data_IF_780555449756
#
_entry.id   IF_780555449756
#
_cell.length_a   1.000
_cell.length_b   1.000
_cell.length_c   1.000
_cell.angle_alpha   90.00
_cell.angle_beta   90.00
_cell.angle_gamma   90.00
#
_symmetry.space_group_name_H-M   'P 1'
#
loop_
_entity.id
_entity.type
_entity.pdbx_description
1 polymer ?
#
# COMPACT_ATOMS: atom_id res chain seq x y z
N UNK A 1 17.90 -10.36 -48.93
CA UNK A 1 17.39 -11.54 -48.06
C UNK A 1 17.59 -10.65 -46.62
N UNK A 2 15.83 -10.29 -46.45
CA UNK A 2 15.73 -9.56 -45.26
C UNK A 2 15.01 -10.39 -44.46
N UNK A 3 16.22 -10.21 -43.06
CA UNK A 3 15.44 -10.86 -42.04
C UNK A 3 14.71 -9.77 -41.15
N UNK A 4 13.22 -9.95 -41.32
CA UNK A 4 12.40 -9.79 -40.36
C UNK A 4 12.14 -10.51 -39.19
N UNK A 5 12.57 -10.13 -38.40
CA UNK A 5 12.47 -11.33 -36.82
C UNK A 5 10.51 -10.45 -36.54
N UNK A 6 9.69 -11.59 -36.63
CA UNK A 6 8.53 -11.33 -36.07
C UNK A 6 8.50 -11.66 -34.57
N UNK A 7 8.38 -10.34 -33.37
CA UNK A 7 8.22 -10.38 -31.99
C UNK A 7 6.99 -10.48 -31.94
N UNK A 8 6.22 -12.03 -31.64
CA UNK A 8 4.72 -12.48 -31.55
C UNK A 8 4.65 -11.89 -30.16
N UNK A 9 3.72 -10.99 -30.26
CA UNK A 9 3.28 -10.55 -28.54
C UNK A 9 1.91 -11.02 -28.89
N UNK A 10 1.41 -12.61 -28.02
CA UNK A 10 0.92 -12.86 -28.20
C UNK A 10 0.43 -12.16 -26.52
N UNK A 11 -0.78 -12.00 -26.94
CA UNK A 11 -1.59 -11.17 -25.49
C UNK A 11 -2.60 -12.93 -24.85
N UNK A 12 -2.28 -13.30 -23.88
CA UNK A 12 -2.87 -14.91 -23.40
C UNK A 12 -4.07 -14.60 -23.11
N UNK A 13 -5.14 -13.60 -23.04
CA UNK A 13 -6.33 -13.59 -23.32
C UNK A 13 -7.34 -12.68 -23.88
N UNK A 14 -7.03 -12.91 -25.10
CA UNK A 14 -8.10 -12.54 -26.37
C UNK A 14 -9.06 -13.28 -26.60
N UNK A 15 -10.28 -12.37 -25.49
CA UNK A 15 -11.63 -12.43 -25.95
C UNK A 15 -11.69 -12.85 -27.41
N UNK A 16 -12.34 -13.48 -27.92
CA UNK A 16 -12.68 -13.53 -29.29
C UNK A 16 -12.86 -12.50 -30.14
N UNK A 17 -14.04 -11.91 -29.60
CA UNK A 17 -14.71 -10.63 -30.42
C UNK A 17 -13.89 -10.02 -30.57
N UNK A 18 -12.32 -9.50 -30.07
CA UNK A 18 -11.50 -8.54 -30.60
C UNK A 18 -10.90 -9.03 -31.68
N UNK A 19 -10.47 -9.86 -32.11
CA UNK A 19 -9.96 -10.63 -33.61
C UNK A 19 -10.54 -9.76 -34.65
N UNK A 20 -11.99 -9.91 -34.84
CA UNK A 20 -12.72 -9.49 -35.76
C UNK A 20 -13.74 -8.37 -35.77
N UNK A 21 -13.32 -7.36 -34.56
CA UNK A 21 -14.29 -5.85 -35.35
C UNK A 21 -13.35 -4.76 -34.40
N UNK A 22 -11.96 -4.85 -34.31
CA UNK A 22 -10.79 -3.86 -33.93
C UNK A 22 -10.99 -3.57 -32.38
N UNK A 23 -10.22 -2.43 -31.75
CA UNK A 23 -10.08 -2.45 -30.29
C UNK A 23 -11.62 -1.40 -29.99
N UNK A 24 -11.78 -0.46 -31.05
CA UNK A 24 -12.62 0.31 -31.09
C UNK A 24 -14.36 -0.19 -30.83
N UNK A 25 -14.46 -1.43 -31.32
CA UNK A 25 -16.28 -2.04 -30.78
C UNK A 25 -16.05 -2.84 -29.94
N UNK A 26 -15.37 -3.12 -28.57
CA UNK A 26 -15.08 -3.93 -27.64
C UNK A 26 -16.33 -3.72 -27.21
N UNK A 27 -17.91 -4.65 -26.92
CA UNK A 27 -19.14 -3.73 -26.04
C UNK A 27 -18.96 -4.27 -24.58
N UNK A 28 -17.55 -4.64 -23.96
CA UNK A 28 -17.67 -4.23 -22.43
C UNK A 28 -17.05 -3.32 -21.96
N UNK A 29 -17.56 -2.51 -23.28
CA UNK A 29 -17.21 -0.54 -22.16
C UNK A 29 -18.26 -0.34 -21.49
N UNK A 30 -19.39 -1.11 -21.82
CA UNK A 30 -21.00 -0.02 -20.55
C UNK A 30 -21.23 -1.03 -19.39
N UNK A 31 -20.50 -1.81 -18.37
CA UNK A 31 -20.41 -2.03 -17.27
C UNK A 31 -20.17 -3.06 -16.85
N UNK A 32 -19.11 -2.68 -16.07
CA UNK A 32 -18.61 -3.80 -14.42
C UNK A 32 -18.32 -5.00 -15.47
N UNK A 33 -17.39 -5.21 -16.33
CA UNK A 33 -16.74 -6.58 -16.59
C UNK A 33 -15.47 -6.57 -16.64
N UNK A 34 -14.63 -7.33 -15.65
CA UNK A 34 -13.24 -7.82 -15.65
C UNK A 34 -12.29 -7.38 -16.75
N UNK A 35 -11.63 -6.02 -16.22
CA UNK A 35 -10.93 -5.08 -17.23
C UNK A 35 -9.86 -6.31 -17.64
N UNK A 36 -9.40 -6.61 -18.92
CA UNK A 36 -8.52 -6.82 -19.64
C UNK A 36 -6.81 -6.31 -19.23
N UNK A 37 -5.82 -7.12 -18.55
CA UNK A 37 -4.76 -6.21 -18.22
C UNK A 37 -4.13 -5.19 -18.52
N UNK A 38 -4.53 -4.72 -19.96
CA UNK A 38 -4.22 -3.40 -20.57
C UNK A 38 -5.34 -2.39 -19.98
N UNK A 39 -6.72 -2.75 -20.07
CA UNK A 39 -7.90 -1.70 -19.36
C UNK A 39 -7.32 -1.27 -18.40
N UNK A 40 -6.83 -2.30 -16.89
CA UNK A 40 -6.59 -2.16 -15.80
C UNK A 40 -5.36 -1.30 -15.30
N UNK A 41 -4.81 -1.71 -16.10
CA UNK A 41 -3.30 -0.75 -16.24
C UNK A 41 -3.49 0.72 -16.66
N UNK A 42 -4.56 1.16 -17.29
CA UNK A 42 -5.09 2.47 -17.93
C UNK A 42 -6.10 2.95 -16.72
N UNK A 43 -6.95 2.17 -16.27
CA UNK A 43 -7.88 2.74 -15.23
C UNK A 43 -6.71 3.29 -13.75
N UNK A 44 -5.79 2.43 -13.96
CA UNK A 44 -4.85 2.54 -12.31
C UNK A 44 -4.02 3.99 -12.65
N UNK A 45 -3.40 3.80 -14.02
CA UNK A 45 -2.81 5.19 -13.79
C UNK A 45 -3.83 6.47 -13.71
N UNK A 46 -4.88 6.54 -14.20
CA UNK A 46 -5.62 7.90 -14.15
C UNK A 46 -6.38 7.67 -13.06
N UNK A 47 -6.45 6.75 -11.89
CA UNK A 47 -6.37 7.13 -10.67
C UNK A 47 -5.44 7.49 -9.71
N UNK A 48 -4.31 7.29 -10.44
CA UNK A 48 -3.06 7.29 -9.90
C UNK A 48 -2.55 8.90 -9.86
N UNK A 49 -3.27 9.60 -11.17
CA UNK A 49 -2.90 10.80 -11.49
C UNK A 49 -4.07 11.75 -10.48
N UNK A 50 -5.20 11.22 -10.27
CA UNK A 50 -6.21 11.68 -9.52
C UNK A 50 -5.84 11.72 -7.72
N UNK A 51 -4.89 10.76 -7.35
CA UNK A 51 -4.47 11.23 -5.92
C UNK A 51 -3.49 11.64 -5.50
N UNK A 52 -2.50 12.39 -6.99
CA UNK A 52 -1.71 13.25 -6.83
C UNK A 52 -1.55 14.57 -6.19
N UNK A 53 -2.41 15.53 -5.93
CA UNK A 53 -2.69 16.65 -5.69
C UNK A 53 -2.28 16.53 -3.68
N UNK A 54 -0.78 16.99 -3.90
CA UNK A 54 -0.25 17.12 -2.19
C UNK A 54 -0.93 18.37 -1.74
N UNK A 55 -1.92 17.96 -0.78
CA UNK A 55 -2.24 19.03 0.01
C UNK A 55 -0.99 19.29 1.10
N UNK A 56 -0.78 20.30 1.57
CA UNK A 56 0.06 20.96 2.39
C UNK A 56 -1.00 20.98 3.83
N UNK A 57 -0.48 20.70 4.43
CA UNK A 57 -0.87 21.04 5.97
C UNK A 57 -0.08 21.01 7.41
N UNK A 58 0.02 21.60 8.63
CA UNK A 58 0.40 21.71 9.75
C UNK A 58 0.62 19.98 10.09
N UNK A 59 1.37 19.73 10.93
CA UNK A 59 1.66 18.78 11.57
C UNK A 59 0.38 18.38 12.96
N UNK A 60 -0.02 19.52 13.81
CA UNK A 60 -1.58 19.58 14.13
C UNK A 60 -2.79 18.97 13.77
N UNK A 61 -2.76 19.56 12.29
CA UNK A 61 -3.92 19.32 11.37
C UNK A 61 -3.79 17.79 10.67
N UNK A 62 -2.45 17.81 10.42
CA UNK A 62 -2.56 16.07 10.25
C UNK A 62 -3.12 14.87 11.23
N UNK A 63 -2.70 15.12 12.82
CA UNK A 63 -2.44 14.74 13.72
C UNK A 63 -4.48 14.55 13.79
N UNK A 64 -4.92 15.94 13.80
CA UNK A 64 -6.46 16.30 13.95
C UNK A 64 -7.30 15.48 13.06
N UNK A 65 -7.06 15.45 11.72
CA UNK A 65 -7.98 14.86 10.75
C UNK A 65 -7.21 13.31 9.76
N UNK A 66 -6.22 13.12 9.74
CA UNK A 66 -5.51 12.22 9.13
C UNK A 66 -5.30 10.60 9.95
N UNK A 67 -4.53 11.26 10.91
CA UNK A 67 -3.82 10.22 11.45
C UNK A 67 -4.48 8.86 11.66
N UNK A 68 -5.64 8.46 12.12
CA UNK A 68 -6.07 7.74 11.94
C UNK A 68 -7.03 7.02 10.43
N UNK A 69 -6.48 7.06 9.74
CA UNK A 69 -6.68 6.86 8.09
C UNK A 69 -5.83 6.29 7.81
N UNK A 70 -6.05 5.90 6.23
CA UNK A 70 -4.84 5.51 5.60
C UNK A 70 -3.83 6.53 4.47
N UNK A 71 -2.93 7.37 5.30
CA UNK A 71 -2.10 8.75 4.79
C UNK A 71 -1.30 8.87 5.64
N UNK A 72 -0.36 9.24 5.56
CA UNK A 72 1.05 9.80 5.75
C UNK A 72 1.27 11.44 5.33
N UNK A 73 2.61 11.55 6.78
CA UNK A 73 2.92 13.09 6.39
C UNK A 73 4.67 13.21 6.43
N UNK A 74 4.92 14.04 5.18
CA UNK A 74 6.34 13.94 5.41
C UNK A 74 6.68 15.59 4.73
N UNK A 75 7.56 16.19 5.46
CA UNK A 75 7.47 17.20 5.24
C UNK A 75 6.65 18.25 4.70
N UNK A 76 5.41 18.04 5.94
CA UNK A 76 3.99 19.04 5.60
C UNK A 76 3.55 18.60 4.54
N UNK A 77 3.48 17.96 3.91
CA UNK A 77 2.82 17.00 2.85
C UNK A 77 1.91 15.71 3.39
N UNK A 78 0.73 15.63 3.34
CA UNK A 78 0.00 14.60 2.99
C UNK A 78 -0.17 13.86 2.28
N UNK A 79 0.33 12.37 2.06
CA UNK A 79 0.20 11.30 0.98
C UNK A 79 -0.71 10.56 1.56
N UNK A 80 -1.78 10.40 0.26
CA UNK A 80 -2.55 9.39 0.06
C UNK A 80 -1.90 7.92 0.11
N UNK A 81 -1.94 6.83 0.80
CA UNK A 81 -1.51 5.39 0.84
C UNK A 81 -2.56 4.94 -0.38
N UNK A 82 -2.19 4.19 -1.31
CA UNK A 82 -2.17 3.28 -2.30
C UNK A 82 -3.14 2.35 -1.64
N UNK A 83 -4.61 1.94 -2.59
CA UNK A 83 -5.33 1.46 -2.04
C UNK A 83 -5.23 0.42 -1.84
N UNK A 84 -5.39 -0.61 -0.77
CA UNK A 84 -4.50 -1.94 0.06
C UNK A 84 -5.36 -3.19 -1.48
N UNK A 85 -4.42 -3.96 -2.20
CA UNK A 85 -5.00 -5.38 -3.09
C UNK A 85 -5.17 -6.53 -1.93
N UNK A 86 -6.13 -7.38 -2.34
CA UNK A 86 -6.62 -8.51 -1.62
C UNK A 86 -5.09 -9.07 -0.86
N UNK A 87 -4.33 -9.47 -1.87
CA UNK A 87 -2.59 -10.36 -1.50
C UNK A 87 -1.80 -9.11 -0.75
N UNK A 88 -1.62 -7.87 -0.59
CA UNK A 88 -1.01 -7.29 0.34
C UNK A 88 -1.99 -7.46 1.44
N UNK A 89 -2.95 -6.86 1.81
CA UNK A 89 -3.77 -7.60 2.73
C UNK A 89 -3.25 -9.10 3.59
N UNK A 90 -4.05 -10.22 2.89
CA UNK A 90 -3.20 -11.54 3.37
C UNK A 90 -1.89 -11.76 3.75
N UNK A 91 -0.66 -11.03 3.07
CA UNK A 91 0.81 -10.78 3.45
C UNK A 91 0.46 -10.19 4.91
N UNK A 92 0.00 -9.32 5.04
CA UNK A 92 0.36 -8.75 5.84
C UNK A 92 -0.56 -9.39 7.11
N UNK A 93 -1.54 -9.77 7.18
CA UNK A 93 -2.45 -10.54 8.23
C UNK A 93 -1.57 -11.92 8.69
N UNK A 94 -0.53 -12.87 7.47
CA UNK A 94 -0.02 -13.19 7.58
C UNK A 94 1.22 -13.48 8.65
N UNK A 95 1.85 -12.31 8.04
CA UNK A 95 2.72 -11.74 9.18
C UNK A 95 2.64 -11.03 10.59
N UNK A 96 1.69 -10.57 10.60
CA UNK A 96 0.96 -10.08 12.29
C UNK A 96 0.82 -11.45 12.99
N UNK A 97 0.14 -12.55 12.32
CA UNK A 97 0.07 -13.59 13.29
C UNK A 97 0.84 -14.17 13.36
N UNK A 98 2.37 -14.37 12.34
CA UNK A 98 3.59 -15.15 12.74
C UNK A 98 3.97 -14.36 14.18
N UNK A 99 4.48 -12.87 13.96
CA UNK A 99 5.15 -12.41 15.25
C UNK A 99 4.47 -12.55 16.50
N UNK A 100 2.95 -12.00 16.29
CA UNK A 100 2.15 -12.01 17.05
C UNK A 100 1.99 -13.59 18.34
N UNK A 101 2.31 -14.85 17.70
CA UNK A 101 2.43 -16.10 17.66
C UNK A 101 3.82 -16.32 18.18
N UNK A 102 4.97 -15.62 17.84
CA UNK A 102 6.00 -15.77 18.34
C UNK A 102 5.80 -15.00 19.70
N UNK A 103 5.81 -13.84 19.93
CA UNK A 103 5.56 -13.49 21.13
C UNK A 103 5.06 -13.97 22.31
N UNK A 104 3.74 -14.85 21.54
CA UNK A 104 2.70 -15.51 22.76
C UNK A 104 3.64 -16.99 23.15
N UNK A 105 4.82 -17.59 22.20
CA UNK A 105 5.58 -18.63 22.68
C UNK A 105 6.60 -18.45 23.57
N UNK A 106 7.34 -16.65 23.32
CA UNK A 106 8.34 -16.23 23.49
C UNK A 106 8.27 -14.43 24.80
N UNK A 107 7.74 -15.32 26.36
CA UNK A 107 7.22 -13.77 26.83
C UNK A 107 7.94 -13.14 27.19
N UNK A 108 9.47 -13.85 26.98
CA UNK A 108 10.43 -12.91 27.80
C UNK A 108 10.92 -11.76 26.92
N UNK A 109 10.78 -11.71 25.57
CA UNK A 109 11.23 -10.73 24.68
C UNK A 109 10.08 -9.64 24.70
N UNK A 110 8.93 -9.30 25.12
CA UNK A 110 8.32 -8.22 25.82
C UNK A 110 7.89 -7.68 24.21
N UNK A 111 7.18 -8.26 23.38
CA UNK A 111 6.90 -8.13 21.91
C UNK A 111 5.83 -7.55 21.70
N UNK A 112 5.37 -6.56 21.14
CA UNK A 112 4.14 -6.12 20.41
C UNK A 112 3.87 -6.17 18.81
N UNK A 113 3.33 -6.27 18.40
CA UNK A 113 2.79 -5.91 17.09
C UNK A 113 1.58 -4.91 16.93
N UNK A 114 1.76 -4.37 15.84
CA UNK A 114 0.73 -3.02 15.61
C UNK A 114 1.26 -3.00 13.94
N UNK A 115 -0.05 -2.31 13.40
CA UNK A 115 0.19 -2.09 11.64
C UNK A 115 -1.09 -0.87 11.55
N UNK A 116 -0.98 -0.18 9.91
CA UNK A 116 -1.35 0.54 9.64
C UNK A 116 -3.14 0.14 10.57
N UNK A 117 -3.44 1.48 10.77
CA UNK A 117 -3.51 3.00 10.72
C UNK A 117 -2.69 3.60 11.88
N UNK A 118 -2.08 2.90 12.25
CA UNK A 118 -1.21 3.05 13.32
C UNK A 118 0.14 4.32 13.53
N UNK A 119 0.27 5.44 13.58
CA UNK A 119 0.94 6.06 13.45
C UNK A 119 2.36 6.01 14.05
N UNK A 120 3.75 5.89 13.38
CA UNK A 120 4.66 6.54 13.74
C UNK A 120 5.59 8.00 13.52
N UNK A 121 5.20 8.51 14.71
CA UNK A 121 6.61 9.93 14.83
C UNK A 121 7.97 9.54 14.59
N UNK A 122 8.82 10.23 13.27
CA UNK A 122 10.06 10.28 13.31
C UNK A 122 11.09 11.62 13.66
N UNK A 123 10.89 11.80 14.73
CA UNK A 123 11.44 13.58 15.59
C UNK A 123 12.15 13.66 14.97
N UNK A 124 13.47 13.57 14.46
CA UNK A 124 14.54 13.88 13.76
C UNK A 124 14.92 14.50 12.37
N UNK A 125 13.14 13.79 11.78
CA UNK A 125 12.48 14.51 10.72
C UNK A 125 11.10 15.26 10.58
N UNK A 126 10.77 15.85 10.05
CA UNK A 126 9.38 16.17 9.74
C UNK A 126 8.40 15.14 9.25
N UNK A 127 7.91 14.15 9.73
CA UNK A 127 7.36 12.47 9.24
C UNK A 127 6.61 12.14 10.35
N UNK A 128 5.47 11.80 10.14
CA UNK A 128 4.44 10.61 10.20
C UNK A 128 4.35 9.29 9.65
N UNK A 129 4.66 8.37 9.45
CA UNK A 129 4.69 7.08 8.61
C UNK A 129 3.58 6.43 9.06
N UNK A 130 3.09 5.58 8.80
CA UNK A 130 2.03 4.41 8.39
C UNK A 130 2.46 3.40 8.20
N UNK A 131 3.77 2.67 8.85
CA UNK A 131 4.06 1.26 7.92
C UNK A 131 2.81 0.43 8.35
N UNK A 132 3.05 -0.89 7.38
CA UNK A 132 2.08 -1.73 6.78
C UNK A 132 1.77 -2.67 8.39
N UNK A 133 3.70 -3.14 8.91
CA UNK A 133 3.51 -3.53 10.15
C UNK A 133 4.61 -2.93 11.34
N UNK A 134 4.68 -2.80 12.22
CA UNK A 134 5.42 -2.23 13.51
C UNK A 134 5.73 -3.26 14.26
N UNK A 135 6.99 -3.65 14.51
CA UNK A 135 7.29 -4.72 15.48
C UNK A 135 8.06 -3.79 16.78
N UNK A 136 7.98 -3.59 17.91
CA UNK A 136 8.42 -3.09 18.93
C UNK A 136 8.74 -4.34 19.54
N UNK A 137 9.65 -4.22 20.71
CA UNK A 137 10.41 -5.17 21.51
C UNK A 137 11.50 -4.66 22.67
N UNK A 138 10.95 -5.36 23.91
CA UNK A 138 12.40 -4.47 25.07
C UNK A 138 11.82 -3.70 25.73
N UNK A 139 12.61 -2.54 25.87
CA UNK A 139 12.36 -1.33 26.62
C UNK A 139 11.70 -0.42 25.16
N UNK A 140 11.61 -0.39 24.11
CA UNK A 140 10.69 0.32 23.42
C UNK A 140 9.85 0.61 23.44
N UNK A 141 8.99 -0.57 23.92
CA UNK A 141 8.04 -0.54 24.14
C UNK A 141 7.52 0.67 24.90
N UNK A 142 8.40 1.69 25.65
CA UNK A 142 7.96 2.81 26.43
C UNK A 142 7.50 4.16 25.37
N UNK A 143 8.01 4.13 24.63
CA UNK A 143 7.40 5.04 23.32
C UNK A 143 6.88 4.66 22.79
N UNK A 144 5.73 3.90 23.03
CA UNK A 144 4.29 3.14 22.62
C UNK A 144 3.27 4.01 23.18
N UNK A 145 2.81 4.58 22.29
CA UNK A 145 1.31 5.19 23.16
C UNK A 145 0.30 5.33 22.75
N UNK A 146 -1.05 5.88 23.33
CA UNK A 146 -2.12 5.06 22.79
C UNK A 146 -2.76 5.73 21.33
N UNK A 147 -1.79 6.78 20.87
CA UNK A 147 -2.02 7.54 19.75
C UNK A 147 -0.81 7.22 18.80
N UNK A 148 0.13 6.42 18.70
CA UNK A 148 1.43 6.29 17.84
C UNK A 148 2.09 5.72 18.82
N UNK A 149 3.44 5.20 17.77
CA UNK A 149 4.71 5.36 18.47
C UNK A 149 5.69 6.77 18.30
N UNK A 150 6.12 6.70 19.48
CA UNK A 150 7.23 8.23 19.43
C UNK A 150 8.62 7.65 19.25
N UNK A 151 8.93 7.49 18.10
CA UNK A 151 10.36 7.44 17.24
C UNK A 151 10.16 6.45 16.68
N UNK A 152 11.22 5.64 16.39
CA UNK A 152 11.32 4.65 14.94
C UNK A 152 10.67 3.17 15.98
N UNK A 153 9.81 2.59 15.36
CA UNK A 153 9.90 0.74 15.80
C UNK A 153 11.21 0.34 15.75
N UNK A 154 10.92 -1.75 16.17
CA UNK A 154 12.63 -2.59 16.14
C UNK A 154 12.58 -3.05 14.45
N UNK A 155 11.56 -3.17 14.06
CA UNK A 155 11.01 -3.82 12.61
C UNK A 155 9.89 -2.72 12.01
N UNK A 156 10.20 -2.36 10.69
CA UNK A 156 9.20 -1.51 10.05
C UNK A 156 9.07 -2.71 8.95
N UNK A 157 8.02 -2.96 8.50
CA UNK A 157 7.52 -3.81 6.95
C UNK A 157 6.86 -3.23 6.41
N UNK A 158 7.24 -3.18 5.11
CA UNK A 158 5.99 -2.24 3.80
C UNK A 158 6.29 -3.75 3.17
N UNK A 159 4.83 -4.09 2.84
CA UNK A 159 4.40 -5.31 1.75
C UNK A 159 4.43 -4.18 0.49
N UNK A 160 5.44 -4.29 -0.52
CA UNK A 160 5.19 -4.11 -1.96
C UNK A 160 3.53 -4.71 -2.78
N UNK A 161 3.28 -4.02 -3.59
CA UNK A 161 2.02 -4.28 -4.38
C UNK A 161 2.93 -3.90 -6.02
N UNK A 162 3.09 -4.57 -6.87
CA UNK A 162 3.50 -4.49 -8.50
C UNK A 162 2.18 -5.04 -9.35
#
# INVERSE_FOLDING_TARGET
>A
MLIMSIVHHYCPNLCWMCLFYGAKNCPLRSKRAILCEQCSKQTNREIYKMTSEKVSVSAEEYLAIYADKHYEWVDGEVIAMSPVLLIHELLVIYLKQLFTTYFALHPNMNGIVVGDPFTMHLPNIPSYRQPDIQVIIGENRRNLTEKGMMGACDICIEVTAF
#
